data_IF_702688197747
#
_entry.id   IF_702688197747
#
_cell.length_a   1.000
_cell.length_b   1.000
_cell.length_c   1.000
_cell.angle_alpha   90.00
_cell.angle_beta   90.00
_cell.angle_gamma   90.00
#
_symmetry.space_group_name_H-M   'P 1'
#
loop_
_entity.id
_entity.type
_entity.pdbx_description
1 polymer ?
#
# COMPACT_ATOMS: atom_id res chain seq x y z
N UNK A 1 2.74 -73.21 23.02
CA UNK A 1 3.56 -73.16 24.58
C UNK A 1 4.58 -72.42 24.60
N UNK A 2 5.08 -71.52 24.46
CA UNK A 2 6.77 -70.79 24.58
C UNK A 2 7.45 -71.45 25.65
N UNK A 3 8.45 -72.17 25.69
CA UNK A 3 9.38 -72.46 26.94
C UNK A 3 10.30 -71.11 27.42
N UNK A 4 10.01 -70.62 28.65
CA UNK A 4 10.90 -70.22 28.88
C UNK A 4 11.95 -70.51 29.28
N UNK A 5 13.15 -69.52 29.49
CA UNK A 5 14.68 -69.94 29.65
C UNK A 5 14.74 -70.69 30.89
N UNK A 6 13.51 -70.37 31.92
CA UNK A 6 13.82 -70.69 33.27
C UNK A 6 13.04 -72.20 32.90
N UNK A 7 12.58 -72.56 32.45
CA UNK A 7 11.59 -73.66 32.56
C UNK A 7 12.63 -74.85 31.11
N UNK A 8 13.23 -73.60 30.37
CA UNK A 8 14.38 -74.91 29.85
C UNK A 8 15.64 -75.35 30.21
N UNK A 9 16.11 -74.33 31.23
CA UNK A 9 17.03 -74.89 32.34
C UNK A 9 16.57 -75.90 33.59
N UNK A 10 15.09 -75.54 33.68
CA UNK A 10 15.02 -76.24 34.78
C UNK A 10 14.36 -77.45 34.16
N UNK A 11 14.44 -78.24 32.79
CA UNK A 11 13.65 -79.66 31.66
C UNK A 11 14.73 -80.79 32.47
N UNK A 12 14.34 -81.65 32.72
CA UNK A 12 15.18 -82.90 33.30
C UNK A 12 14.24 -84.37 31.60
N UNK A 13 15.40 -84.25 31.46
CA UNK A 13 15.28 -85.66 29.89
C UNK A 13 14.72 -87.15 29.97
N UNK A 14 14.08 -88.07 30.03
CA UNK A 14 13.97 -89.34 30.53
C UNK A 14 15.07 -89.63 30.12
N UNK A 15 15.63 -91.09 30.77
CA UNK A 15 17.14 -91.40 30.64
C UNK A 15 17.08 -93.03 29.76
N UNK A 16 17.48 -93.33 29.08
CA UNK A 16 16.73 -94.83 28.06
C UNK A 16 18.28 -94.71 27.70
N UNK A 17 18.11 -96.48 27.65
CA UNK A 17 19.60 -97.14 27.49
C UNK A 17 20.00 -97.04 25.94
N UNK A 18 19.91 -96.67 25.43
CA UNK A 18 20.76 -96.20 24.19
C UNK A 18 20.14 -94.25 24.10
N UNK A 19 20.67 -93.38 24.23
CA UNK A 19 20.59 -92.15 24.36
C UNK A 19 21.36 -91.18 24.23
N UNK A 20 21.18 -89.75 23.84
CA UNK A 20 22.17 -88.73 24.01
C UNK A 20 23.20 -88.80 25.61
N UNK A 21 24.58 -88.19 25.33
CA UNK A 21 25.25 -87.99 26.27
C UNK A 21 24.57 -86.84 27.12
N UNK A 22 24.47 -86.97 28.61
CA UNK A 22 23.73 -86.53 29.37
C UNK A 22 24.24 -84.55 29.70
N UNK A 23 26.04 -84.93 29.91
CA UNK A 23 26.69 -83.59 29.80
C UNK A 23 26.34 -83.08 28.80
N UNK A 24 26.25 -83.13 27.54
CA UNK A 24 26.38 -82.42 26.69
C UNK A 24 24.81 -82.13 26.14
N UNK A 25 24.37 -82.74 26.24
CA UNK A 25 22.74 -82.09 26.10
C UNK A 25 22.64 -80.71 27.43
N UNK A 26 23.10 -81.58 28.84
CA UNK A 26 22.89 -79.84 29.30
C UNK A 26 23.84 -78.77 28.98
N UNK A 27 24.71 -78.69 28.97
CA UNK A 27 25.36 -77.80 27.97
C UNK A 27 24.80 -76.72 27.46
N UNK A 28 24.15 -77.94 26.30
CA UNK A 28 23.61 -77.12 25.12
C UNK A 28 22.01 -76.84 24.68
N UNK A 29 21.59 -76.85 26.61
CA UNK A 29 20.23 -76.89 27.22
C UNK A 29 20.25 -75.39 27.30
N UNK A 30 21.24 -75.24 28.03
CA UNK A 30 21.74 -74.17 28.96
C UNK A 30 22.31 -72.88 27.81
N UNK A 31 22.94 -73.44 26.82
CA UNK A 31 23.72 -72.05 25.94
C UNK A 31 22.27 -72.25 24.75
N UNK A 32 21.26 -72.71 25.07
CA UNK A 32 19.92 -72.44 24.08
C UNK A 32 19.20 -71.71 24.95
N UNK A 33 19.16 -71.46 25.94
CA UNK A 33 18.42 -70.94 27.45
C UNK A 33 18.88 -69.49 27.42
N UNK A 34 20.35 -69.15 27.61
CA UNK A 34 21.16 -67.92 27.68
C UNK A 34 20.86 -67.41 26.38
N UNK A 35 20.95 -67.86 24.85
CA UNK A 35 20.58 -67.16 23.81
C UNK A 35 19.19 -66.75 23.64
N UNK A 36 18.17 -67.56 24.08
CA UNK A 36 16.82 -67.36 24.15
C UNK A 36 16.41 -65.85 25.38
N UNK A 37 17.16 -66.02 26.38
CA UNK A 37 17.21 -64.94 26.76
C UNK A 37 17.53 -63.90 26.78
N UNK A 38 18.44 -63.91 25.73
CA UNK A 38 19.44 -62.52 25.10
C UNK A 38 18.48 -61.75 23.90
N UNK A 39 17.90 -62.83 23.10
CA UNK A 39 16.81 -62.35 22.39
C UNK A 39 15.60 -62.06 22.92
N UNK A 40 15.00 -62.29 23.41
CA UNK A 40 14.00 -61.84 24.79
C UNK A 40 14.31 -60.75 24.91
N UNK A 41 15.21 -60.37 25.85
CA UNK A 41 15.76 -58.92 26.10
C UNK A 41 16.13 -58.19 25.24
N UNK A 42 16.85 -58.25 23.98
CA UNK A 42 16.90 -57.70 22.54
C UNK A 42 15.17 -57.34 22.02
N UNK A 43 14.41 -58.35 21.87
CA UNK A 43 12.69 -58.26 21.37
C UNK A 43 12.20 -57.12 22.63
N UNK A 44 12.55 -57.27 23.57
CA UNK A 44 11.68 -55.92 23.92
C UNK A 44 12.30 -54.61 24.16
N UNK A 45 13.66 -54.86 24.45
CA UNK A 45 14.23 -53.11 23.74
C UNK A 45 13.69 -52.96 22.25
N UNK A 46 13.57 -53.47 21.81
CA UNK A 46 12.81 -53.51 20.06
C UNK A 46 11.67 -53.00 19.93
N UNK A 47 11.29 -53.68 21.05
CA UNK A 47 9.20 -53.26 21.15
C UNK A 47 9.25 -51.81 21.64
N UNK A 48 9.91 -51.24 22.84
CA UNK A 48 10.10 -50.10 23.46
C UNK A 48 10.58 -49.32 22.85
N UNK A 49 11.52 -49.14 21.92
CA UNK A 49 12.19 -48.28 20.68
C UNK A 49 11.00 -48.34 19.82
N UNK A 50 10.57 -49.62 19.38
CA UNK A 50 9.10 -49.00 18.72
C UNK A 50 8.38 -48.35 18.74
N UNK A 51 8.34 -48.50 19.84
CA UNK A 51 6.81 -47.47 20.91
C UNK A 51 6.91 -46.10 20.93
N UNK A 52 8.08 -45.79 21.03
CA UNK A 52 9.19 -44.73 21.34
C UNK A 52 8.90 -44.09 20.26
N UNK A 53 9.22 -44.52 18.91
CA UNK A 53 9.50 -44.12 17.62
C UNK A 53 7.97 -43.56 16.90
N UNK A 54 7.33 -44.68 17.14
CA UNK A 54 5.95 -44.45 16.56
C UNK A 54 5.48 -43.13 17.30
N UNK A 55 5.75 -42.82 18.85
CA UNK A 55 4.96 -41.72 19.46
C UNK A 55 5.46 -40.46 18.66
N UNK A 56 6.74 -40.72 18.68
CA UNK A 56 7.21 -39.37 17.67
C UNK A 56 7.00 -38.66 16.86
N UNK A 57 6.56 -39.97 15.98
CA UNK A 57 6.21 -39.73 14.84
C UNK A 57 5.01 -39.12 14.37
N UNK A 58 3.74 -39.80 15.51
CA UNK A 58 3.35 -39.53 15.40
C UNK A 58 2.79 -37.95 15.50
N UNK A 59 3.19 -37.65 17.03
CA UNK A 59 3.73 -36.07 17.13
C UNK A 59 4.04 -35.14 16.21
N UNK A 60 5.29 -35.71 15.34
CA UNK A 60 5.68 -35.17 14.01
C UNK A 60 4.35 -34.57 13.08
N UNK A 61 3.37 -35.87 12.97
CA UNK A 61 2.41 -35.59 12.21
C UNK A 61 1.72 -34.49 12.60
N UNK A 62 1.19 -34.40 14.00
CA UNK A 62 0.56 -33.67 14.27
C UNK A 62 1.05 -32.12 14.00
N UNK A 63 2.49 -32.23 14.13
CA UNK A 63 2.99 -30.49 14.10
C UNK A 63 3.01 -30.19 12.61
N UNK A 64 2.84 -30.95 11.83
CA UNK A 64 3.14 -30.95 10.05
C UNK A 64 1.38 -30.72 9.82
N UNK A 65 0.59 -30.79 10.08
CA UNK A 65 -0.26 -30.51 9.93
C UNK A 65 -0.93 -29.45 10.59
N UNK A 66 -0.48 -29.02 11.79
CA UNK A 66 -0.55 -27.22 12.46
C UNK A 66 0.54 -26.23 11.60
N UNK A 67 1.16 -27.06 11.30
CA UNK A 67 2.36 -25.84 9.87
C UNK A 67 1.29 -25.75 8.98
N UNK A 68 0.67 -26.85 8.52
CA UNK A 68 0.57 -27.00 7.33
C UNK A 68 -1.07 -26.21 7.21
N UNK A 69 -1.54 -26.23 8.34
CA UNK A 69 -3.06 -25.14 8.69
C UNK A 69 -2.85 -23.43 8.87
N UNK A 70 -1.64 -23.47 9.12
CA UNK A 70 -0.70 -22.51 9.76
C UNK A 70 -0.93 -21.43 8.65
N UNK A 71 -0.18 -22.16 8.08
CA UNK A 71 0.37 -21.25 5.90
C UNK A 71 -0.73 -20.69 5.31
N UNK A 72 -1.56 -21.95 5.29
CA UNK A 72 -3.10 -22.20 4.45
C UNK A 72 -3.92 -20.24 5.52
N UNK A 73 -3.49 -20.44 6.31
CA UNK A 73 -4.34 -19.54 7.26
C UNK A 73 -3.14 -17.84 7.29
N UNK A 74 -1.94 -18.03 7.29
CA UNK A 74 -1.52 -16.93 6.61
C UNK A 74 -1.97 -16.90 5.59
N UNK A 75 -1.60 -17.43 4.23
CA UNK A 75 -1.92 -16.79 3.03
C UNK A 75 -3.97 -16.27 2.91
N UNK A 76 -4.39 -16.80 3.74
CA UNK A 76 -5.85 -16.57 3.55
C UNK A 76 -6.16 -14.86 4.28
N UNK A 77 -4.91 -14.75 5.08
CA UNK A 77 -4.51 -13.67 5.77
C UNK A 77 -4.38 -12.49 4.85
N UNK A 78 -3.12 -12.82 4.08
CA UNK A 78 -2.63 -11.43 3.68
C UNK A 78 -3.71 -11.44 2.03
N UNK A 79 -4.06 -12.62 1.37
CA UNK A 79 -4.85 -11.99 0.85
C UNK A 79 -6.27 -11.51 1.12
N UNK A 80 -6.49 -11.63 2.08
CA UNK A 80 -7.55 -10.36 2.76
C UNK A 80 -7.36 -8.81 2.46
N UNK A 81 -5.77 -8.90 3.76
CA UNK A 81 -5.23 -7.61 3.93
C UNK A 81 -4.78 -6.59 2.69
N UNK A 82 -4.31 -7.63 1.42
CA UNK A 82 -4.47 -7.49 0.28
C UNK A 82 -5.89 -6.76 -0.63
N UNK A 83 -6.79 -7.61 -0.14
CA UNK A 83 -8.25 -6.94 -0.73
C UNK A 83 -8.78 -5.78 -0.18
N UNK A 84 -8.32 -5.55 1.32
CA UNK A 84 -8.84 -4.74 2.19
C UNK A 84 -7.89 -3.16 1.79
N UNK A 85 -7.05 -3.78 1.56
CA UNK A 85 -6.12 -2.35 1.66
C UNK A 85 -5.88 -1.80 0.22
N UNK A 86 -6.61 -2.64 -1.14
CA UNK A 86 -7.26 -2.15 -2.49
C UNK A 86 -8.29 -1.61 -2.62
N UNK A 87 -9.36 -2.43 -1.73
CA UNK A 87 -10.68 -1.19 -1.06
C UNK A 87 -10.07 0.02 -0.59
N UNK A 88 -9.84 0.20 0.63
CA UNK A 88 -9.52 1.45 1.03
C UNK A 88 -8.56 2.25 0.30
N UNK A 89 -7.75 2.42 -0.50
CA UNK A 89 -7.23 2.79 -1.51
C UNK A 89 -8.04 3.21 -2.34
N UNK A 90 -9.24 2.36 -3.28
CA UNK A 90 -10.25 2.37 -3.80
C UNK A 90 -10.91 3.92 -3.16
N UNK A 91 -11.56 3.99 -2.13
CA UNK A 91 -12.21 4.73 -1.56
C UNK A 91 -11.45 5.85 -1.05
N UNK A 92 -10.05 6.22 -0.67
CA UNK A 92 -9.53 6.93 -0.04
C UNK A 92 -9.34 8.25 -1.80
N UNK A 93 -9.23 7.56 -2.73
CA UNK A 93 -9.26 8.18 -4.00
C UNK A 93 -10.02 8.27 -4.59
N UNK A 94 -11.51 7.82 -4.32
CA UNK A 94 -12.64 8.85 -5.05
C UNK A 94 -13.62 9.20 -3.59
N UNK A 95 -13.11 9.31 -2.78
CA UNK A 95 -13.19 10.31 -1.26
C UNK A 95 -12.61 11.64 -1.92
N UNK A 96 -11.10 11.63 -2.21
CA UNK A 96 -10.37 12.71 -2.24
C UNK A 96 -10.65 13.53 -3.64
N UNK A 97 -11.06 12.97 -4.78
CA UNK A 97 -11.81 13.07 -6.36
C UNK A 97 -12.90 14.10 -5.77
N UNK A 98 -14.12 13.32 -5.05
CA UNK A 98 -15.08 13.73 -4.43
C UNK A 98 -14.88 14.99 -3.68
N UNK A 99 -14.06 15.14 -2.78
CA UNK A 99 -13.70 16.79 -2.21
C UNK A 99 -12.62 17.30 -2.85
N UNK A 100 -12.18 17.13 -4.04
CA UNK A 100 -11.56 18.38 -5.27
C UNK A 100 -12.82 18.72 -5.44
N UNK A 101 -13.74 18.21 -6.31
CA UNK A 101 -14.58 18.63 -6.95
C UNK A 101 -15.66 19.51 -6.30
N UNK A 102 -15.77 18.83 -5.04
CA UNK A 102 -16.64 19.78 -4.45
C UNK A 102 -15.88 21.33 -3.73
N UNK A 103 -14.47 21.13 -3.74
CA UNK A 103 -13.94 22.62 -3.33
C UNK A 103 -13.57 23.17 -4.49
N UNK A 104 -13.27 22.98 -5.76
CA UNK A 104 -13.41 23.90 -7.13
C UNK A 104 -14.43 24.22 -7.03
N UNK A 105 -15.70 22.97 -7.01
CA UNK A 105 -17.35 23.96 -7.33
C UNK A 105 -17.67 25.37 -6.38
N UNK A 106 -17.26 24.93 -4.96
CA UNK A 106 -17.23 25.86 -3.64
C UNK A 106 -16.17 27.25 -4.67
N UNK A 107 -15.23 26.95 -5.54
CA UNK A 107 -14.49 28.24 -5.14
C UNK A 107 -14.70 28.98 -6.56
N UNK A 108 -15.27 28.23 -7.77
CA UNK A 108 -15.82 28.62 -8.86
C UNK A 108 -17.46 29.57 -8.30
N UNK A 109 -17.77 28.73 -7.43
CA UNK A 109 -19.23 29.86 -7.00
C UNK A 109 -18.94 31.16 -6.22
N UNK A 110 -18.14 31.01 -5.29
CA UNK A 110 -17.08 32.34 -5.01
C UNK A 110 -16.95 33.15 -5.92
N UNK A 111 -16.01 32.88 -6.90
CA UNK A 111 -15.33 33.75 -7.86
C UNK A 111 -16.44 34.21 -8.81
N UNK A 112 -17.61 33.50 -8.89
CA UNK A 112 -18.69 33.93 -10.36
C UNK A 112 -19.39 34.98 -8.36
N UNK A 113 -19.81 34.36 -7.68
CA UNK A 113 -20.11 36.21 -6.43
C UNK A 113 -19.69 37.17 -6.52
N UNK A 114 -18.34 36.84 -6.64
CA UNK A 114 -17.10 37.90 -6.48
C UNK A 114 -17.05 39.15 -7.27
N UNK A 115 -17.40 38.38 -8.94
CA UNK A 115 -17.36 38.95 -9.83
C UNK A 115 -18.51 39.80 -10.00
N UNK A 116 -19.73 39.29 -9.63
CA UNK A 116 -21.21 39.87 -9.95
C UNK A 116 -21.10 41.12 -8.94
N UNK A 117 -20.53 41.05 -7.33
CA UNK A 117 -20.36 42.18 -6.88
C UNK A 117 -19.34 43.23 -6.99
N UNK A 118 -18.10 42.78 -8.26
CA UNK A 118 -17.74 43.86 -8.41
C UNK A 118 -18.39 44.81 -9.59
N UNK A 119 -18.96 43.80 -10.52
CA UNK A 119 -20.04 44.42 -11.73
C UNK A 119 -21.22 45.41 -11.10
N UNK A 120 -21.27 45.07 -9.90
CA UNK A 120 -22.25 45.78 -9.24
C UNK A 120 -22.11 47.63 -8.34
N UNK A 121 -20.72 47.15 -7.91
CA UNK A 121 -19.81 48.45 -7.19
C UNK A 121 -19.51 49.25 -8.37
N UNK A 122 -19.04 48.86 -9.55
CA UNK A 122 -18.84 49.22 -10.46
C UNK A 122 -20.15 49.94 -11.23
N UNK A 123 -21.30 49.43 -11.32
CA UNK A 123 -22.64 49.65 -11.85
C UNK A 123 -22.81 51.21 -10.78
N UNK A 124 -22.48 50.81 -9.76
CA UNK A 124 -23.09 52.31 -8.12
C UNK A 124 -22.22 53.03 -8.53
N UNK A 125 -20.99 52.86 -8.50
CA UNK A 125 -20.13 54.07 -8.70
C UNK A 125 -20.14 54.92 -9.80
N UNK A 126 -20.24 54.11 -11.07
CA UNK A 126 -20.95 55.01 -12.55
C UNK A 126 -22.21 55.80 -12.68
N UNK A 127 -23.30 55.29 -11.63
CA UNK A 127 -24.74 55.75 -11.29
C UNK A 127 -24.12 56.81 -10.15
N UNK A 128 -23.53 56.59 -9.52
CA UNK A 128 -23.08 58.05 -8.36
C UNK A 128 -22.21 59.03 -9.46
N UNK A 129 -21.46 59.07 -9.89
CA UNK A 129 -20.85 60.09 -10.53
C UNK A 129 -21.84 60.98 -11.53
N UNK A 130 -22.33 60.16 -12.60
CA UNK A 130 -23.86 60.40 -13.40
C UNK A 130 -24.54 61.29 -12.47
N UNK A 131 -25.13 60.94 -11.43
CA UNK A 131 -25.89 61.72 -10.63
C UNK A 131 -25.51 62.90 -10.05
N UNK A 132 -24.15 62.70 -9.58
CA UNK A 132 -23.09 64.10 -8.81
C UNK A 132 -23.24 64.97 -9.81
N UNK A 133 -22.66 64.42 -11.54
CA UNK A 133 -22.75 65.59 -12.84
C UNK A 133 -24.08 66.05 -13.13
N UNK A 134 -25.17 65.68 -12.98
CA UNK A 134 -26.51 66.24 -13.08
C UNK A 134 -27.16 67.01 -12.28
N UNK A 135 -26.85 67.13 -10.80
CA UNK A 135 -26.90 67.59 -9.75
C UNK A 135 -25.81 69.23 -9.64
N UNK A 136 -24.79 69.04 -10.27
CA UNK A 136 -23.60 70.37 -10.46
C UNK A 136 -23.91 70.84 -12.13
N UNK A 137 -24.34 70.09 -12.84
CA UNK A 137 -24.73 70.71 -13.86
C UNK A 137 -26.38 72.18 -13.69
N UNK A 138 -27.09 70.91 -12.75
CA UNK A 138 -28.48 71.90 -12.65
C UNK A 138 -28.46 73.05 -11.56
N UNK A 139 -27.20 72.66 -10.75
CA UNK A 139 -27.36 74.23 -9.80
C UNK A 139 -26.14 75.08 -10.71
N UNK A 140 -25.04 75.07 -11.58
CA UNK A 140 -24.67 75.85 -12.55
C UNK A 140 -25.36 76.96 -13.12
N UNK A 141 -26.68 76.02 -13.95
CA UNK A 141 -27.28 76.54 -14.63
C UNK A 141 -28.87 77.30 -13.67
N UNK A 142 -28.66 77.14 -12.72
CA UNK A 142 -29.21 78.02 -11.72
C UNK A 142 -28.70 78.93 -11.13
N UNK A 143 -27.26 79.17 -11.24
CA UNK A 143 -26.90 80.27 -10.79
C UNK A 143 -26.44 80.73 -12.36
N UNK A 144 -26.51 80.78 -13.39
CA UNK A 144 -26.82 81.67 -14.75
C UNK A 144 -27.67 81.50 -14.38
N UNK A 145 -28.90 81.38 -13.89
CA UNK A 145 -30.02 82.27 -14.18
C UNK A 145 -30.18 83.23 -13.83
N UNK A 146 -29.46 83.41 -12.15
CA UNK A 146 -29.34 84.74 -11.24
C UNK A 146 -28.76 85.43 -11.27
N UNK A 147 -27.27 84.98 -11.88
CA UNK A 147 -26.66 85.83 -12.07
C UNK A 147 -26.13 85.94 -13.92
N UNK A 148 -27.00 86.96 -14.30
CA UNK A 148 -26.36 87.32 -16.02
C UNK A 148 -25.21 87.40 -16.13
N UNK A 149 -24.57 86.59 -17.32
CA UNK A 149 -23.34 86.28 -17.73
C UNK A 149 -22.39 87.55 -18.05
N UNK A 150 -21.65 87.84 -17.49
CA UNK A 150 -20.61 89.34 -17.55
C UNK A 150 -20.41 88.46 -19.10
N UNK A 151 -20.74 90.15 -20.00
CA UNK A 151 -20.53 90.26 -21.35
C UNK A 151 -19.20 89.75 -21.25
N UNK A 152 -18.73 88.36 -22.14
CA UNK A 152 -17.26 88.45 -22.75
C UNK A 152 -16.95 89.67 -23.15
N UNK A 153 -15.84 90.86 -23.28
CA UNK A 153 -15.17 91.48 -23.33
C UNK A 153 -14.24 90.44 -24.15
N UNK A 154 -13.89 90.77 -25.53
CA UNK A 154 -12.52 90.00 -25.85
C UNK A 154 -11.29 90.60 -25.45
N UNK A 155 -10.52 90.29 -25.40
CA UNK A 155 -8.75 89.94 -25.52
C UNK A 155 -8.07 90.12 -24.22
N UNK A 156 -6.74 89.71 -24.28
CA UNK A 156 -5.82 89.09 -25.18
C UNK A 156 -5.19 88.29 -24.62
N UNK A 157 -4.41 87.46 -25.57
CA UNK A 157 -2.82 86.06 -25.26
C UNK A 157 -2.11 86.88 -24.16
N UNK A 158 -1.68 86.73 -22.85
CA UNK A 158 -0.17 86.91 -22.45
C UNK A 158 0.67 85.38 -22.53
N UNK A 159 1.85 85.85 -22.52
CA UNK A 159 3.04 84.69 -22.36
C UNK A 159 3.20 84.35 -20.95
N UNK A 160 3.85 83.27 -20.78
CA UNK A 160 4.38 83.04 -19.65
C UNK A 160 4.91 83.42 -18.52
N UNK A 161 4.43 83.02 -17.54
CA UNK A 161 5.41 82.98 -16.02
C UNK A 161 5.68 81.74 -15.51
N UNK A 162 6.50 81.40 -14.70
CA UNK A 162 6.57 79.71 -13.57
C UNK A 162 6.42 79.88 -12.92
N UNK A 163 6.43 78.92 -12.19
CA UNK A 163 6.41 77.72 -11.27
C UNK A 163 5.34 77.28 -11.16
N UNK A 164 5.61 75.84 -10.50
CA UNK A 164 6.60 75.05 -9.90
C UNK A 164 6.40 73.48 -10.02
N UNK A 165 7.40 72.51 -10.22
CA UNK A 165 7.22 71.19 -10.15
C UNK A 165 6.05 70.48 -9.96
N UNK A 166 5.40 69.11 -10.94
CA UNK A 166 6.30 68.12 -10.54
C UNK A 166 6.00 67.32 -11.64
N UNK A 167 7.36 66.37 -12.31
CA UNK A 167 7.31 65.70 -13.24
C UNK A 167 6.32 64.53 -13.90
N UNK A 168 5.46 64.65 -14.98
CA UNK A 168 4.54 63.56 -15.54
C UNK A 168 5.80 63.02 -16.49
N UNK A 169 6.77 62.05 -15.92
CA UNK A 169 7.68 61.22 -16.38
C UNK A 169 6.81 60.23 -17.45
N UNK A 170 6.84 60.14 -18.84
CA UNK A 170 6.22 59.53 -19.34
C UNK A 170 7.12 57.90 -19.40
N UNK A 171 6.47 57.43 -18.87
CA UNK A 171 6.90 55.92 -19.26
C UNK A 171 5.22 55.10 -19.85
N UNK A 172 6.07 55.22 -20.82
CA UNK A 172 5.08 53.86 -21.58
C UNK A 172 5.29 52.55 -20.52
N UNK A 173 4.05 52.13 -20.19
CA UNK A 173 3.61 51.18 -19.55
C UNK A 173 2.72 50.62 -21.01
N UNK A 174 3.27 49.86 -21.57
CA UNK A 174 2.79 48.40 -22.31
C UNK A 174 1.70 48.25 -21.96
N UNK A 175 0.51 47.73 -22.61
CA UNK A 175 -0.69 47.03 -22.79
C UNK A 175 -0.11 45.97 -21.43
N UNK A 176 -0.79 45.68 -20.33
CA UNK A 176 -0.36 44.38 -19.72
C UNK A 176 -0.20 42.79 -20.66
N UNK A 177 1.08 42.28 -20.87
CA UNK A 177 1.18 41.68 -21.53
C UNK A 177 0.40 40.26 -20.39
N UNK A 178 -0.48 39.47 -20.86
CA UNK A 178 -0.82 38.37 -20.43
C UNK A 178 0.53 37.90 -19.91
N UNK A 179 0.80 37.87 -18.70
CA UNK A 179 1.74 37.16 -17.70
C UNK A 179 1.42 35.17 -18.32
N UNK A 180 2.06 35.43 -18.76
CA UNK A 180 1.66 33.60 -20.01
C UNK A 180 1.92 32.89 -17.92
N UNK A 181 1.29 32.25 -18.05
CA UNK A 181 1.31 31.08 -16.84
C UNK A 181 2.62 30.74 -16.64
N UNK A 182 3.48 30.73 -15.70
CA UNK A 182 5.10 30.41 -15.48
C UNK A 182 4.64 29.25 -16.50
N UNK A 183 5.69 28.41 -17.07
CA UNK A 183 5.87 26.80 -17.62
C UNK A 183 5.84 25.97 -16.74
N UNK A 184 4.39 25.87 -16.96
CA UNK A 184 4.42 24.38 -16.23
C UNK A 184 5.75 23.68 -15.68
N UNK A 185 6.09 23.32 -14.58
CA UNK A 185 7.30 22.22 -14.48
C UNK A 185 6.76 21.11 -15.48
N UNK A 186 7.80 21.17 -16.26
CA UNK A 186 7.45 19.71 -17.06
C UNK A 186 6.97 19.17 -16.09
N UNK A 187 6.48 17.69 -17.10
CA UNK A 187 5.64 16.32 -15.94
C UNK A 187 7.11 15.65 -15.62
N UNK A 188 7.38 15.47 -14.55
CA UNK A 188 7.79 14.24 -14.27
C UNK A 188 7.87 13.21 -15.47
N UNK A 189 8.36 13.45 -16.49
CA UNK A 189 8.80 12.41 -17.14
C UNK A 189 9.69 11.71 -16.63
N UNK A 190 9.15 10.36 -15.73
CA UNK A 190 9.68 9.06 -15.58
C UNK A 190 10.04 8.69 -16.74
N UNK A 191 10.99 8.43 -17.43
CA UNK A 191 11.76 7.80 -18.79
C UNK A 191 11.20 6.50 -18.66
N UNK A 192 10.37 6.01 -19.25
CA UNK A 192 9.47 4.85 -19.46
C UNK A 192 10.90 3.45 -19.33
N UNK A 193 11.91 3.58 -19.55
CA UNK A 193 13.29 2.58 -19.09
C UNK A 193 13.15 2.33 -17.62
N UNK A 194 13.26 3.89 -17.02
CA UNK A 194 13.61 3.49 -15.20
C UNK A 194 11.59 2.78 -14.44
N UNK A 195 10.56 3.03 -14.98
CA UNK A 195 9.44 1.85 -15.34
C UNK A 195 9.52 0.69 -15.23
N UNK A 196 10.25 0.67 -16.84
CA UNK A 196 10.44 -1.18 -17.05
C UNK A 196 11.37 -1.62 -16.35
N UNK A 197 12.66 -1.16 -15.84
CA UNK A 197 13.85 -1.82 -15.21
C UNK A 197 13.05 -2.19 -13.14
N UNK A 198 12.27 -1.48 -12.77
CA UNK A 198 11.64 -1.55 -11.37
C UNK A 198 10.05 -2.94 -12.32
N UNK A 199 9.68 -2.86 -12.97
CA UNK A 199 8.74 -4.11 -13.58
C UNK A 199 9.23 -4.99 -14.04
N UNK A 200 10.49 -5.07 -14.71
CA UNK A 200 11.35 -6.20 -14.72
C UNK A 200 12.26 -7.18 -13.15
N UNK A 201 12.63 -5.78 -12.97
CA UNK A 201 13.48 -6.41 -11.43
C UNK A 201 11.98 -7.23 -10.48
N UNK A 202 10.98 -6.93 -10.66
CA UNK A 202 9.89 -7.64 -9.72
C UNK A 202 9.13 -8.71 -10.71
N UNK A 203 8.97 -8.33 -12.02
CA UNK A 203 8.85 -9.41 -13.05
C UNK A 203 9.84 -10.95 -12.82
N UNK A 204 10.89 -10.70 -12.58
CA UNK A 204 12.01 -11.71 -13.35
C UNK A 204 12.07 -12.32 -11.36
N UNK A 205 11.64 -12.19 -10.48
CA UNK A 205 11.70 -12.54 -9.34
C UNK A 205 10.48 -13.56 -9.26
N UNK A 206 9.32 -12.87 -10.00
CA UNK A 206 7.89 -13.93 -9.86
C UNK A 206 8.11 -15.64 -10.67
N UNK A 207 9.04 -15.12 -12.16
CA UNK A 207 9.27 -16.16 -13.14
C UNK A 207 10.21 -16.95 -12.10
N UNK A 208 10.95 -17.04 -11.75
CA UNK A 208 11.93 -17.72 -10.96
C UNK A 208 11.39 -18.30 -9.68
N UNK A 209 10.65 -17.88 -8.84
CA UNK A 209 9.74 -18.71 -7.96
C UNK A 209 9.07 -19.52 -8.60
N UNK A 210 8.07 -19.55 -9.68
CA UNK A 210 7.69 -20.42 -10.78
C UNK A 210 8.22 -21.89 -11.22
N UNK A 211 9.33 -21.18 -11.60
CA UNK A 211 10.42 -22.54 -12.39
C UNK A 211 10.90 -23.12 -11.25
N UNK A 212 11.04 -22.37 -9.98
CA UNK A 212 11.62 -23.80 -8.75
C UNK A 212 10.49 -24.44 -8.18
N UNK A 213 9.27 -23.52 -8.46
CA UNK A 213 8.03 -24.33 -7.71
C UNK A 213 7.66 -25.71 -8.51
N UNK A 214 7.92 -25.74 -10.03
CA UNK A 214 7.92 -26.63 -11.18
C UNK A 214 8.56 -27.71 -11.28
N UNK A 215 10.06 -27.03 -11.06
CA UNK A 215 11.22 -28.18 -11.22
C UNK A 215 11.07 -29.13 -10.04
N UNK A 216 10.43 -28.26 -8.67
CA UNK A 216 10.34 -29.05 -7.40
C UNK A 216 9.34 -29.98 -7.25
N UNK A 217 8.35 -29.90 -8.34
CA UNK A 217 7.41 -31.01 -8.71
C UNK A 217 7.58 -31.76 -9.42
N UNK A 218 8.41 -31.91 -10.44
CA UNK A 218 8.79 -32.81 -11.10
C UNK A 218 9.53 -33.93 -10.89
N UNK A 219 10.52 -34.08 -9.44
CA UNK A 219 11.47 -34.77 -8.81
C UNK A 219 10.80 -35.22 -7.74
N UNK A 220 9.26 -35.30 -7.91
CA UNK A 220 8.31 -36.02 -6.48
C UNK A 220 7.60 -36.89 -7.50
N UNK A 221 7.89 -37.52 -8.75
CA UNK A 221 6.63 -38.45 -9.12
C UNK A 221 7.46 -39.16 -9.91
N UNK A 222 8.98 -40.02 -9.48
CA UNK A 222 9.78 -41.00 -9.67
C UNK A 222 9.93 -41.53 -8.72
N UNK A 223 8.72 -42.34 -8.35
CA UNK A 223 9.42 -43.64 -6.71
C UNK A 223 7.38 -44.36 -6.49
#
# INVERSE_FOLDING_TARGET
>A
METTPNEMRNHQFASSMRGYNKAEVDAFVQGAADALEAARADLQKLKEDKISMAARLENLVKLEDSIKNAVVEAQKTADQIRTNARKEAELIITEGKQNYNRAVAEQHHKMAELEAKVHEMDYTKRSFYAKLRAEILAHLKLVDSIVPPAKTEKEPKPAARETSTYETRTEQQEPPQMEQPAPEPPPIEMKEEEIESVVDHFGESSEELKEEVKNGQSQGNDF
#
